data_IF_272476813262
#
_entry.id   IF_272476813262
#
_cell.length_a   1.000
_cell.length_b   1.000
_cell.length_c   1.000
_cell.angle_alpha   90.00
_cell.angle_beta   90.00
_cell.angle_gamma   90.00
#
_symmetry.space_group_name_H-M   'P 1'
#
loop_
_entity.id
_entity.type
_entity.pdbx_description
1 polymer ?
#
# COMPACT_ATOMS: atom_id res chain seq x y z
N UNK A 1 7.34 12.32 -7.77
CA UNK A 1 8.14 11.35 -8.86
C UNK A 1 9.38 11.78 -9.65
N UNK A 2 10.65 10.73 -9.33
CA UNK A 2 11.86 11.20 -10.51
C UNK A 2 11.67 10.43 -11.74
N UNK A 3 11.93 10.68 -12.67
CA UNK A 3 12.03 10.05 -14.11
C UNK A 3 13.48 10.01 -14.79
N UNK A 4 14.27 8.60 -14.92
CA UNK A 4 15.71 9.06 -15.11
C UNK A 4 15.30 9.27 -16.57
N UNK A 5 16.44 9.90 -17.12
CA UNK A 5 16.18 9.77 -18.92
C UNK A 5 17.84 9.29 -19.50
N UNK A 6 17.15 7.86 -20.70
CA UNK A 6 18.64 7.77 -21.54
C UNK A 6 19.12 8.60 -21.68
N UNK A 7 20.86 8.27 -21.92
CA UNK A 7 21.94 9.94 -22.25
C UNK A 7 21.66 9.52 -23.72
N UNK A 8 21.19 9.41 -24.80
CA UNK A 8 20.94 9.15 -25.74
C UNK A 8 19.66 9.64 -26.23
N UNK A 9 18.46 9.90 -25.24
CA UNK A 9 17.07 10.40 -25.92
C UNK A 9 17.01 11.93 -25.96
N UNK A 10 16.28 12.01 -27.23
CA UNK A 10 16.48 12.80 -28.25
C UNK A 10 15.72 14.04 -27.37
N UNK A 11 15.49 15.16 -27.57
CA UNK A 11 15.09 16.44 -27.13
C UNK A 11 13.38 16.06 -27.38
N UNK A 12 12.66 15.69 -28.87
CA UNK A 12 11.65 15.37 -29.04
C UNK A 12 10.75 14.25 -27.61
N UNK A 13 12.01 13.19 -27.52
CA UNK A 13 11.24 12.09 -26.56
C UNK A 13 11.21 12.70 -25.09
N UNK A 14 11.91 13.67 -24.60
CA UNK A 14 12.19 14.38 -23.43
C UNK A 14 10.91 15.22 -23.76
N UNK A 15 10.75 15.81 -24.23
CA UNK A 15 9.37 16.85 -24.41
C UNK A 15 8.48 16.02 -24.32
N UNK A 16 8.32 15.01 -25.30
CA UNK A 16 7.12 14.25 -25.51
C UNK A 16 6.62 13.64 -23.74
N UNK A 17 7.57 13.08 -22.78
CA UNK A 17 7.80 12.67 -21.48
C UNK A 17 6.99 13.97 -20.68
N UNK A 18 7.63 15.15 -20.87
CA UNK A 18 6.99 16.43 -20.55
C UNK A 18 5.78 16.71 -20.26
N UNK A 19 5.72 16.36 -21.66
CA UNK A 19 4.30 16.46 -22.38
C UNK A 19 2.70 15.63 -22.07
N UNK A 20 3.67 14.32 -21.11
CA UNK A 20 2.43 13.13 -20.63
C UNK A 20 2.27 13.84 -19.77
N UNK A 21 3.38 13.99 -18.79
CA UNK A 21 3.57 13.91 -17.51
C UNK A 21 2.49 15.49 -17.01
N UNK A 22 2.52 17.00 -17.91
CA UNK A 22 1.64 17.71 -17.70
C UNK A 22 0.84 17.69 -18.09
N UNK A 23 -0.02 17.09 -18.99
CA UNK A 23 -1.64 16.46 -19.68
C UNK A 23 -1.92 15.39 -18.36
N UNK A 24 -1.03 15.16 -17.90
CA UNK A 24 -1.81 14.24 -16.63
C UNK A 24 -2.05 15.19 -15.29
N UNK A 25 -1.51 16.65 -15.41
CA UNK A 25 -1.64 17.38 -14.41
C UNK A 25 -0.59 17.58 -13.20
N UNK A 26 1.13 17.02 -13.78
CA UNK A 26 2.23 16.99 -12.98
C UNK A 26 2.53 18.68 -13.42
N UNK A 27 3.32 19.34 -12.43
CA UNK A 27 4.84 20.26 -12.76
C UNK A 27 5.78 19.81 -12.98
N UNK A 28 6.50 19.77 -13.92
CA UNK A 28 7.45 19.05 -14.00
C UNK A 28 8.83 19.82 -14.25
N UNK A 29 9.66 19.90 -13.45
CA UNK A 29 11.52 20.10 -13.37
C UNK A 29 11.79 19.51 -14.38
N UNK A 30 12.85 19.79 -15.35
CA UNK A 30 13.90 19.23 -16.07
C UNK A 30 15.01 19.95 -15.53
N UNK A 31 16.36 18.87 -14.91
CA UNK A 31 17.33 19.00 -14.29
C UNK A 31 18.36 18.08 -15.92
N UNK A 32 19.52 19.05 -16.52
CA UNK A 32 20.16 18.26 -17.65
C UNK A 32 21.34 18.83 -16.66
N UNK A 33 21.94 17.45 -16.37
CA UNK A 33 23.37 17.52 -15.86
C UNK A 33 24.09 17.03 -17.17
N UNK A 34 25.30 17.43 -16.81
CA UNK A 34 26.52 16.82 -18.18
C UNK A 34 26.41 15.23 -18.43
N UNK A 35 26.12 14.57 -17.60
CA UNK A 35 26.12 13.03 -17.86
C UNK A 35 24.40 12.27 -17.44
N UNK A 36 23.78 13.24 -17.38
CA UNK A 36 22.26 12.21 -16.92
C UNK A 36 21.40 13.93 -17.60
N UNK A 37 20.02 13.34 -17.68
CA UNK A 37 18.94 14.77 -17.47
C UNK A 37 17.54 13.65 -16.76
N UNK A 38 17.29 14.41 -15.72
CA UNK A 38 16.46 14.13 -14.57
C UNK A 38 15.47 15.16 -14.91
N UNK A 39 14.12 14.55 -14.94
CA UNK A 39 12.71 15.27 -14.98
C UNK A 39 12.13 14.99 -13.37
N UNK A 40 11.78 15.71 -12.68
CA UNK A 40 11.08 15.41 -11.40
C UNK A 40 9.69 16.48 -11.89
N UNK A 41 9.27 15.17 -11.25
CA UNK A 41 7.42 15.81 -11.40
C UNK A 41 7.01 15.65 -10.18
N UNK A 42 6.24 16.73 -9.78
CA UNK A 42 5.59 17.47 -8.60
C UNK A 42 4.56 17.28 -8.57
N UNK A 43 3.87 17.02 -7.74
CA UNK A 43 2.28 16.52 -7.89
C UNK A 43 1.98 15.10 -7.28
N UNK A 44 1.03 15.30 -6.45
CA UNK A 44 1.00 14.32 -5.88
C UNK A 44 -0.51 13.52 -6.46
N UNK A 45 -0.59 12.45 -7.28
CA UNK A 45 -1.60 11.78 -8.71
C UNK A 45 -1.53 10.15 -7.68
N UNK A 46 -2.43 10.04 -7.09
CA UNK A 46 -2.08 8.40 -6.77
C UNK A 46 -2.31 7.55 -7.81
N UNK A 47 -3.15 7.62 -8.17
CA UNK A 47 -3.83 7.00 -9.64
C UNK A 47 -2.99 6.45 -11.08
N UNK A 48 -1.93 7.62 -11.02
CA UNK A 48 -1.17 7.34 -11.83
C UNK A 48 0.00 6.51 -11.73
N UNK A 49 -0.11 5.51 -12.85
CA UNK A 49 0.82 4.58 -13.06
C UNK A 49 2.24 4.80 -13.63
N UNK A 50 3.35 4.95 -12.55
CA UNK A 50 4.53 5.16 -13.43
C UNK A 50 5.03 4.40 -14.45
N UNK A 51 4.83 3.09 -14.26
CA UNK A 51 4.56 2.20 -15.97
C UNK A 51 4.73 2.72 -16.82
N UNK A 52 3.39 3.25 -17.38
CA UNK A 52 2.93 3.82 -18.69
C UNK A 52 4.46 4.93 -19.11
N UNK A 53 5.21 5.38 -17.65
CA UNK A 53 6.21 6.58 -18.15
C UNK A 53 7.69 5.50 -18.52
N UNK A 54 7.75 4.30 -17.94
CA UNK A 54 8.64 3.44 -18.27
C UNK A 54 8.52 2.97 -19.33
N UNK A 55 7.45 2.43 -20.14
CA UNK A 55 7.06 2.34 -21.31
C UNK A 55 7.55 3.50 -22.54
N UNK A 56 7.64 4.60 -22.35
CA UNK A 56 8.07 5.70 -23.27
C UNK A 56 9.50 5.76 -23.75
N UNK A 57 9.78 5.71 -25.00
CA UNK A 57 11.01 6.10 -25.53
C UNK A 57 11.64 7.01 -24.71
N UNK A 58 12.99 6.76 -24.97
CA UNK A 58 14.23 7.81 -23.91
C UNK A 58 14.08 8.08 -21.73
N UNK A 59 13.01 6.46 -21.62
CA UNK A 59 13.16 6.38 -20.06
C UNK A 59 13.86 5.69 -20.01
N UNK A 60 14.94 6.11 -18.91
CA UNK A 60 15.81 5.03 -18.42
C UNK A 60 15.20 4.51 -17.33
N UNK A 61 14.92 5.27 -16.24
CA UNK A 61 13.88 4.31 -14.93
C UNK A 61 13.13 5.64 -14.52
N UNK A 62 11.81 5.37 -13.84
CA UNK A 62 11.12 6.26 -12.99
C UNK A 62 10.78 5.35 -11.53
N UNK A 63 11.21 7.09 -10.46
CA UNK A 63 10.92 6.71 -9.26
C UNK A 63 9.89 6.75 -8.62
N UNK A 64 8.53 6.60 -7.81
CA UNK A 64 8.42 7.23 -6.99
C UNK A 64 8.49 7.55 -5.79
N UNK A 65 8.81 8.87 -5.43
CA UNK A 65 9.31 9.53 -4.74
C UNK A 65 8.18 9.20 -3.31
N UNK A 66 7.17 9.44 -3.27
CA UNK A 66 5.72 9.39 -2.14
C UNK A 66 5.25 7.99 -2.24
N UNK A 67 4.96 7.29 -1.32
CA UNK A 67 4.31 6.20 -0.77
C UNK A 67 2.98 5.94 -1.34
N UNK A 68 2.58 4.97 -2.23
CA UNK A 68 0.90 5.10 -2.67
C UNK A 68 0.78 4.57 -1.83
N UNK A 69 0.45 4.47 -0.62
CA UNK A 69 0.01 4.42 0.41
C UNK A 69 0.13 5.45 1.63
N UNK A 70 -0.35 6.86 1.25
CA UNK A 70 0.01 7.74 2.34
C UNK A 70 -0.36 8.03 3.34
N UNK A 71 -1.79 7.49 3.74
CA UNK A 71 -2.62 7.39 4.92
C UNK A 71 -2.31 6.07 6.21
N UNK A 72 -1.51 5.49 5.23
CA UNK A 72 -0.89 4.13 6.25
C UNK A 72 0.64 4.11 6.56
N UNK A 73 1.39 5.06 6.00
CA UNK A 73 2.43 5.23 6.03
C UNK A 73 2.99 6.04 7.20
N UNK A 74 4.17 5.61 7.61
CA UNK A 74 4.79 6.24 8.39
C UNK A 74 5.43 7.74 8.43
N UNK A 75 5.39 8.15 7.07
CA UNK A 75 5.99 9.46 6.66
C UNK A 75 5.10 10.84 7.17
N UNK A 76 3.49 10.11 6.70
CA UNK A 76 2.10 10.78 6.71
C UNK A 76 1.85 10.99 8.47
N UNK A 77 1.97 9.37 9.06
CA UNK A 77 1.68 9.83 10.58
C UNK A 77 2.93 8.89 11.24
N UNK A 78 3.23 9.88 12.32
CA UNK A 78 4.80 9.11 12.73
C UNK A 78 4.11 8.23 14.05
N UNK A 79 2.98 8.51 14.81
CA UNK A 79 2.61 8.30 15.96
C UNK A 79 1.64 6.33 15.40
N UNK A 80 1.46 6.09 16.90
CA UNK A 80 0.68 4.72 16.44
C UNK A 80 -0.45 4.69 16.34
N UNK A 81 -1.16 4.01 15.31
CA UNK A 81 -2.84 3.69 15.45
C UNK A 81 -3.13 3.22 16.24
N UNK A 82 -3.61 3.10 17.58
CA UNK A 82 -4.21 2.53 18.67
C UNK A 82 -5.80 2.62 18.49
N UNK A 83 -6.44 1.09 18.39
CA UNK A 83 -7.60 0.71 17.74
C UNK A 83 -7.78 0.32 19.26
N UNK A 84 -9.04 0.89 20.23
CA UNK A 84 -9.69 0.48 21.54
C UNK A 84 -10.99 -0.69 21.47
N UNK A 85 -11.43 -1.34 21.54
CA UNK A 85 -12.20 -2.58 21.52
C UNK A 85 -12.43 -2.68 22.42
N UNK A 86 -13.59 -2.15 23.52
CA UNK A 86 -13.75 -2.12 24.66
C UNK A 86 -12.91 -2.24 25.93
N UNK A 87 -12.02 -1.56 25.79
CA UNK A 87 -10.66 -1.65 26.30
C UNK A 87 -10.01 -2.22 26.17
N UNK A 88 -9.58 -3.39 25.25
CA UNK A 88 -8.83 -3.93 24.62
C UNK A 88 -7.92 -3.00 23.87
N UNK A 89 -6.71 -2.76 23.65
CA UNK A 89 -5.88 -1.95 22.83
C UNK A 89 -5.22 -2.27 21.83
N UNK A 90 -5.57 -2.60 20.33
CA UNK A 90 -4.41 -3.07 19.17
C UNK A 90 -3.95 -2.09 18.91
N UNK A 91 -2.41 -2.33 18.94
CA UNK A 91 -1.20 -1.31 18.11
C UNK A 91 -0.62 -0.60 20.02
N UNK A 92 -0.95 -0.67 20.97
CA UNK A 92 -0.43 -0.43 22.02
C UNK A 92 0.91 -1.26 22.47
N UNK A 93 0.98 -0.92 23.75
CA UNK A 93 2.37 -1.72 24.00
C UNK A 93 2.11 -3.12 24.73
N UNK A 94 0.46 -3.13 24.78
CA UNK A 94 0.18 -4.77 25.25
C UNK A 94 0.04 -5.37 23.90
N UNK A 95 0.28 -7.23 24.57
CA UNK A 95 0.28 -8.21 23.11
C UNK A 95 -1.27 -8.62 23.57
N UNK A 96 -2.19 -8.23 22.41
CA UNK A 96 -3.39 -8.74 22.27
C UNK A 96 -3.37 -10.05 21.88
N UNK A 97 -3.93 -11.13 22.02
CA UNK A 97 -4.08 -12.87 21.52
C UNK A 97 -5.31 -12.65 21.03
N UNK A 98 -5.81 -13.21 19.87
CA UNK A 98 -7.23 -12.90 19.20
C UNK A 98 -7.30 -14.79 18.49
N UNK A 99 -7.68 -15.47 19.53
CA UNK A 99 -8.40 -16.75 19.58
C UNK A 99 -9.34 -17.07 19.06
N UNK A 100 -9.54 -18.48 18.17
CA UNK A 100 -11.50 -18.89 17.91
C UNK A 100 -11.20 -20.00 16.84
N UNK A 101 -12.26 -20.40 16.39
CA UNK A 101 -12.04 -21.54 15.40
C UNK A 101 -11.80 -21.37 13.93
N UNK A 102 -11.33 -21.85 13.19
CA UNK A 102 -11.16 -21.39 11.60
C UNK A 102 -12.64 -20.97 11.07
N UNK A 103 -13.59 -21.66 10.86
CA UNK A 103 -14.89 -21.83 10.71
C UNK A 103 -15.59 -21.85 11.88
N UNK A 104 -16.63 -20.97 11.99
CA UNK A 104 -17.75 -21.43 13.26
C UNK A 104 -18.69 -22.43 12.41
N UNK A 105 -18.64 -23.75 13.20
CA UNK A 105 -19.39 -24.68 12.69
C UNK A 105 -20.44 -25.04 13.34
N UNK A 106 -20.91 -24.68 15.00
CA UNK A 106 -21.59 -24.92 15.53
C UNK A 106 -21.76 -23.87 16.55
N UNK A 107 -22.88 -23.32 17.20
CA UNK A 107 -23.32 -23.06 18.28
C UNK A 107 -22.28 -23.28 19.42
N UNK A 108 -22.36 -24.93 19.75
CA UNK A 108 -21.75 -25.70 20.63
C UNK A 108 -19.94 -25.18 20.58
N UNK A 109 -19.66 -25.77 19.39
CA UNK A 109 -18.29 -25.74 18.82
C UNK A 109 -17.35 -24.20 19.41
N UNK A 110 -18.41 -22.99 19.23
CA UNK A 110 -17.92 -21.85 19.14
C UNK A 110 -17.94 -21.18 20.63
N UNK A 111 -19.07 -21.41 21.15
CA UNK A 111 -18.95 -21.02 23.02
C UNK A 111 -18.15 -22.23 23.81
N UNK A 112 -17.58 -23.31 23.57
CA UNK A 112 -16.49 -24.43 23.94
C UNK A 112 -15.04 -23.74 23.85
N UNK A 113 -14.75 -23.29 22.56
CA UNK A 113 -13.43 -22.85 22.16
C UNK A 113 -13.62 -21.30 22.86
N UNK A 114 -14.56 -20.98 22.69
CA UNK A 114 -14.68 -19.28 23.55
C UNK A 114 -14.26 -19.09 24.92
N UNK A 115 -14.67 -20.00 25.45
CA UNK A 115 -14.46 -20.44 27.20
C UNK A 115 -13.29 -20.81 27.11
N UNK A 116 -12.82 -21.38 26.29
CA UNK A 116 -11.14 -22.23 26.60
C UNK A 116 -9.75 -21.02 26.35
N UNK A 117 -10.31 -20.27 24.95
CA UNK A 117 -9.54 -18.86 24.69
C UNK A 117 -9.26 -18.37 25.93
N UNK A 118 -10.47 -17.66 26.10
CA UNK A 118 -10.87 -16.60 27.53
C UNK A 118 -9.78 -17.10 28.74
N UNK A 119 -9.72 -18.30 29.45
CA UNK A 119 -9.19 -19.14 30.13
C UNK A 119 -7.58 -19.05 29.62
N UNK A 120 -7.55 -19.21 28.70
CA UNK A 120 -6.12 -19.18 28.30
C UNK A 120 -5.66 -17.51 28.04
N UNK A 121 -6.19 -16.46 28.55
CA UNK A 121 -6.05 -14.99 27.78
C UNK A 121 -6.06 -14.91 26.77
N UNK A 122 -6.99 -15.18 25.61
CA UNK A 122 -7.05 -14.57 24.75
C UNK A 122 -8.00 -12.99 24.98
N UNK A 123 -8.62 -12.31 24.45
CA UNK A 123 -8.75 -11.23 24.31
C UNK A 123 -10.03 -10.65 23.51
N UNK A 124 -9.77 -11.32 22.54
CA UNK A 124 -10.62 -11.33 21.26
C UNK A 124 -11.26 -12.72 20.75
N UNK A 125 -12.57 -12.61 20.74
CA UNK A 125 -12.71 -14.47 20.06
C UNK A 125 -13.07 -13.75 17.77
N UNK A 126 -12.44 -14.82 17.51
CA UNK A 126 -12.50 -15.07 16.08
C UNK A 126 -13.38 -16.35 15.17
N UNK A 127 -13.57 -16.12 14.32
CA UNK A 127 -13.95 -16.84 13.56
C UNK A 127 -15.22 -16.91 12.32
N UNK A 128 -14.57 -17.79 11.35
CA UNK A 128 -15.35 -17.74 9.67
C UNK A 128 -16.46 -17.50 9.82
N UNK A 129 -17.23 -16.98 9.30
CA UNK A 129 -18.47 -17.16 9.14
C UNK A 129 -18.73 -17.64 7.42
N UNK A 130 -18.10 -16.81 6.50
CA UNK A 130 -17.99 -17.80 5.35
C UNK A 130 -16.53 -17.90 5.08
N UNK A 131 -16.52 -19.04 4.08
CA UNK A 131 -15.04 -19.92 3.40
C UNK A 131 -15.83 -19.52 1.69
N UNK A 132 -14.88 -19.52 1.09
CA UNK A 132 -14.89 -19.69 -0.26
C UNK A 132 -14.74 -21.02 -0.60
N UNK A 133 -15.81 -21.79 -1.33
CA UNK A 133 -16.16 -23.06 -1.56
C UNK A 133 -15.39 -23.09 -2.78
N UNK A 134 -14.79 -24.33 -3.15
CA UNK A 134 -13.60 -24.57 -4.35
C UNK A 134 -14.08 -25.92 -4.66
N UNK A 135 -15.51 -26.37 -4.00
CA UNK A 135 -16.07 -27.92 -4.02
C UNK A 135 -17.62 -27.71 -3.76
N UNK A 136 -18.27 -27.92 -4.29
CA UNK A 136 -20.13 -28.03 -3.64
C UNK A 136 -19.97 -28.86 -2.31
N UNK A 137 -18.73 -29.52 -1.61
CA UNK A 137 -19.23 -30.20 -0.61
C UNK A 137 -18.44 -29.76 0.47
N UNK A 138 -17.50 -28.84 0.06
CA UNK A 138 -16.68 -27.84 0.99
C UNK A 138 -17.76 -26.77 1.97
#
# INVERSE_FOLDING_TARGET
MVVVIEQQASEAHIESIINRLNDYGFDVHRSSGVNQTVLGAIGVKPDFDTRELSLMDGVANVFRVTSPYKFASRDWKKENSVIDIKGVRIGGNDVVVMAGPCSAESEEQVFTIAESVAKSGATILRGGAFKPRSLPYA
#
